data_IF_475497318643
#
_entry.id   IF_475497318643
#
_cell.length_a   1.000
_cell.length_b   1.000
_cell.length_c   1.000
_cell.angle_alpha   90.00
_cell.angle_beta   90.00
_cell.angle_gamma   90.00
#
_symmetry.space_group_name_H-M   'P 1'
#
loop_
_entity.id
_entity.type
_entity.pdbx_description
1 polymer ?
#
# COMPACT_ATOMS: atom_id res chain seq x y z
N UNK A 1 -5.98 -7.26 1.51
CA UNK A 1 -5.19 -5.67 1.58
C UNK A 1 -5.67 -4.85 2.27
N UNK A 2 -5.12 -4.06 2.74
CA UNK A 2 -6.44 -2.49 2.87
C UNK A 2 -5.55 -1.37 2.95
N UNK A 3 -5.84 -0.37 3.11
CA UNK A 3 -5.28 1.31 2.93
C UNK A 3 -5.62 1.36 4.77
N UNK A 4 -5.53 2.23 5.40
CA UNK A 4 -5.71 2.51 6.53
C UNK A 4 -5.17 3.98 7.13
N UNK A 5 -6.50 4.73 6.94
CA UNK A 5 -6.34 6.04 7.48
C UNK A 5 -6.31 6.15 9.21
N UNK A 6 -5.76 7.79 9.36
CA UNK A 6 -6.20 7.84 10.78
C UNK A 6 -7.44 7.83 11.08
N UNK A 7 -8.56 7.97 10.73
CA UNK A 7 -9.94 7.43 11.28
C UNK A 7 -10.40 6.18 10.53
N UNK A 8 -10.50 5.91 9.17
CA UNK A 8 -11.09 5.10 8.54
C UNK A 8 -10.23 3.82 7.41
N UNK A 9 -10.96 2.59 7.65
CA UNK A 9 -10.34 1.42 6.55
C UNK A 9 -10.56 2.00 5.23
N UNK A 10 -9.97 2.13 4.25
CA UNK A 10 -10.00 2.06 2.94
C UNK A 10 -9.21 1.24 1.87
N UNK A 11 -9.94 0.96 0.53
CA UNK A 11 -9.76 -0.28 -0.65
C UNK A 11 -9.60 -1.27 -0.21
N UNK A 12 -10.39 -2.27 0.98
CA UNK A 12 -10.57 -3.13 1.39
C UNK A 12 -10.18 -4.04 -0.14
N UNK A 13 -9.50 -5.06 0.00
CA UNK A 13 -9.56 -5.91 -1.11
C UNK A 13 -9.49 -7.62 -0.22
N UNK A 14 -10.31 -8.19 -0.73
CA UNK A 14 -9.71 -10.06 -0.44
C UNK A 14 -9.11 -10.59 -1.69
N UNK A 15 -8.38 -11.14 -1.99
CA UNK A 15 -7.67 -12.33 -3.08
C UNK A 15 -7.29 -13.79 -1.83
N UNK A 16 -7.66 -14.49 -2.60
CA UNK A 16 -7.53 -15.85 -2.35
C UNK A 16 -6.01 -16.47 -2.85
N UNK A 17 -5.36 -16.85 -1.32
CA UNK A 17 -3.98 -17.16 -2.04
C UNK A 17 -2.96 -16.23 -1.36
N UNK A 18 -1.90 -16.49 -1.42
CA UNK A 18 -0.70 -15.11 -1.17
C UNK A 18 -0.82 -13.86 -2.19
N UNK A 19 -0.29 -12.68 -1.75
CA UNK A 19 -0.22 -11.62 -2.45
C UNK A 19 1.65 -11.72 -2.93
N UNK A 20 1.83 -11.31 -4.38
CA UNK A 20 2.57 -11.30 -5.05
C UNK A 20 2.34 -10.00 -5.75
N UNK A 21 3.27 -9.95 -6.60
CA UNK A 21 3.73 -8.28 -7.75
C UNK A 21 2.61 -8.03 -8.19
N UNK A 22 2.34 -9.19 -9.27
CA UNK A 22 1.10 -8.71 -9.69
C UNK A 22 -0.63 -8.08 -9.34
N UNK A 23 -0.08 -9.10 -7.89
CA UNK A 23 -1.54 -8.44 -7.18
C UNK A 23 -1.45 -7.27 -6.67
N UNK A 24 -0.62 -7.20 -6.45
CA UNK A 24 0.05 -5.86 -5.54
C UNK A 24 -0.30 -4.63 -6.48
N UNK A 25 0.01 -4.72 -7.89
CA UNK A 25 0.10 -4.14 -8.70
C UNK A 25 -1.94 -3.46 -9.35
N UNK A 26 -1.92 -4.74 -9.15
CA UNK A 26 -3.88 -5.16 -9.35
C UNK A 26 -4.41 -4.05 -8.61
N UNK A 27 -4.28 -4.07 -7.33
CA UNK A 27 -4.39 -3.56 -5.62
C UNK A 27 -4.70 -1.91 -5.79
N UNK A 28 -3.50 -1.21 -6.21
CA UNK A 28 -2.71 -0.30 -6.28
C UNK A 28 -3.75 0.66 -7.27
N UNK A 29 -3.78 -0.40 -8.22
CA UNK A 29 -4.30 0.88 -9.52
C UNK A 29 -6.07 0.73 -9.01
N UNK A 30 -6.41 -0.45 -9.27
CA UNK A 30 -7.78 -0.63 -9.27
C UNK A 30 -8.56 -0.39 -7.76
N UNK A 31 -7.93 -0.39 -6.48
CA UNK A 31 -8.44 0.07 -5.30
C UNK A 31 -8.01 1.01 -4.39
N UNK A 32 -6.49 1.16 -4.71
CA UNK A 32 -6.16 2.29 -3.69
C UNK A 32 -6.21 3.48 -4.28
N UNK A 33 -5.35 3.79 -5.51
CA UNK A 33 -4.81 4.90 -6.43
C UNK A 33 -6.12 5.68 -5.98
N UNK A 34 -7.61 5.13 -6.43
CA UNK A 34 -8.91 5.97 -6.81
C UNK A 34 -9.60 6.75 -5.21
N UNK A 35 -8.68 6.00 -4.66
CA UNK A 35 -8.63 6.41 -2.75
C UNK A 35 -8.07 7.71 -2.66
N UNK A 36 -7.14 7.94 -3.53
CA UNK A 36 -5.79 8.97 -2.95
C UNK A 36 -6.17 10.44 -3.51
N UNK A 37 -5.74 11.25 -2.69
CA UNK A 37 -5.86 12.27 -3.20
C UNK A 37 -4.31 12.76 -3.19
N UNK A 38 -4.10 14.26 -4.33
CA UNK A 38 -3.16 15.00 -4.11
C UNK A 38 -2.06 15.26 -2.19
N UNK A 39 -1.13 14.87 -2.27
CA UNK A 39 -0.48 15.37 -1.67
C UNK A 39 -0.23 14.10 -0.27
N UNK A 40 -1.29 12.81 -0.44
CA UNK A 40 -1.34 12.14 0.15
C UNK A 40 -0.13 11.28 0.30
N UNK A 41 0.36 10.60 1.61
CA UNK A 41 1.46 9.81 1.51
C UNK A 41 1.20 7.99 2.04
N UNK A 42 1.52 7.28 0.92
CA UNK A 42 1.10 5.76 1.41
C UNK A 42 2.34 5.19 1.98
N UNK A 43 2.05 4.83 2.93
CA UNK A 43 3.52 4.04 3.91
C UNK A 43 2.74 2.81 3.79
N UNK A 44 4.26 2.10 3.20
CA UNK A 44 4.16 0.59 2.97
C UNK A 44 5.62 -0.33 3.56
N UNK A 45 5.41 -1.66 3.92
CA UNK A 45 6.85 -1.97 4.36
C UNK A 45 7.78 -2.28 3.31
N UNK A 46 8.71 -2.42 3.96
CA UNK A 46 9.90 -2.81 2.81
C UNK A 46 10.15 -4.20 1.98
N UNK A 47 8.99 -4.67 1.64
CA UNK A 47 8.82 -6.50 0.70
C UNK A 47 9.35 -5.54 -0.65
N UNK A 48 9.89 -6.83 -1.54
CA UNK A 48 10.29 -6.67 -2.35
C UNK A 48 8.74 -6.52 -3.44
N UNK A 49 7.75 -6.98 -2.78
CA UNK A 49 6.48 -6.83 -4.00
C UNK A 49 6.06 -5.52 -3.78
N UNK A 50 6.51 -5.13 -2.76
CA UNK A 50 5.99 -3.37 -2.99
C UNK A 50 6.05 -2.55 -3.82
N UNK A 51 7.70 -3.01 -4.58
CA UNK A 51 8.95 -2.00 -5.50
C UNK A 51 8.27 -2.46 -6.49
N UNK A 52 7.35 -2.13 -6.73
CA UNK A 52 6.76 -2.11 -8.49
C UNK A 52 6.36 -0.45 -8.58
N UNK A 53 7.22 -0.47 -9.95
CA UNK A 53 7.58 0.96 -10.59
C UNK A 53 5.92 1.12 -11.38
N UNK A 54 4.71 0.37 -11.50
CA UNK A 54 3.63 0.26 -12.41
C UNK A 54 2.48 0.91 -11.01
N UNK A 55 3.10 0.17 -9.68
CA UNK A 55 2.17 0.94 -8.40
C UNK A 55 2.37 2.54 -8.01
N UNK A 56 3.72 2.52 -8.34
CA UNK A 56 4.76 3.73 -7.49
C UNK A 56 3.89 4.94 -9.01
N UNK A 57 3.50 4.75 -10.22
CA UNK A 57 2.92 5.50 -11.47
C UNK A 57 1.74 5.78 -10.76
N UNK A 58 0.92 4.65 -10.59
CA UNK A 58 -0.25 4.57 -10.15
C UNK A 58 -0.91 6.09 -9.06
N UNK A 59 0.27 6.20 -8.14
CA UNK A 59 0.21 6.77 -7.35
C UNK A 59 0.51 7.50 -7.75
N UNK A 60 1.27 8.30 -8.05
CA UNK A 60 2.17 9.68 -8.61
C UNK A 60 1.15 10.40 -9.44
N UNK A 61 0.35 9.49 -10.55
CA UNK A 61 -0.76 10.36 -11.25
C UNK A 61 -1.58 10.54 -10.31
N UNK A 62 -1.68 10.44 -9.00
CA UNK A 62 -3.30 11.08 -8.09
C UNK A 62 -2.44 12.56 -7.54
N UNK A 63 -1.00 12.50 -7.59
CA UNK A 63 -0.43 13.89 -6.65
C UNK A 63 0.00 12.96 -5.45
N UNK A 64 0.04 11.97 -5.55
CA UNK A 64 0.59 10.94 -3.77
C UNK A 64 1.83 10.28 -3.77
N UNK A 65 2.06 9.90 -2.83
CA UNK A 65 3.69 9.15 -3.09
C UNK A 65 3.67 8.26 -1.97
N UNK A 66 4.40 7.23 -2.86
CA UNK A 66 5.42 5.88 -1.83
C UNK A 66 6.48 6.55 -0.31
N UNK A 67 6.42 5.80 0.81
CA UNK A 67 6.84 5.79 2.10
C UNK A 67 7.49 4.54 2.03
N UNK A 68 8.56 3.64 1.75
CA UNK A 68 8.67 2.61 2.33
C UNK A 68 9.45 2.83 3.93
N UNK A 69 8.88 1.78 4.94
CA UNK A 69 9.33 2.01 6.10
C UNK A 69 11.27 1.44 6.31
N UNK A 70 11.84 1.72 6.90
CA UNK A 70 13.27 0.85 7.18
C UNK A 70 13.38 -0.67 7.02
N UNK A 71 14.07 -1.29 7.05
CA UNK A 71 13.93 -2.96 7.38
C UNK A 71 13.89 -3.21 9.05
N UNK A 72 12.89 -3.82 9.24
CA UNK A 72 12.98 -4.33 10.59
C UNK A 72 12.36 -2.96 11.37
N UNK A 73 11.12 -2.81 11.60
CA UNK A 73 10.77 -1.67 12.18
C UNK A 73 9.39 -1.96 12.78
N UNK A 74 9.36 -3.11 14.25
CA UNK A 74 8.01 -3.69 14.40
C UNK A 74 7.64 -2.82 15.32
N UNK A 75 7.93 -1.42 15.43
CA UNK A 75 6.93 -0.79 16.20
C UNK A 75 5.90 -0.11 15.24
N UNK A 76 6.33 0.14 14.21
CA UNK A 76 6.09 0.91 13.28
C UNK A 76 4.89 -0.23 11.77
N UNK A 77 5.27 -1.74 12.13
CA UNK A 77 4.31 -2.58 11.23
C UNK A 77 4.10 -3.79 11.97
N UNK A 78 2.66 -3.70 13.05
CA UNK A 78 2.38 -4.35 14.06
C UNK A 78 2.31 -6.15 13.31
N UNK A 79 2.49 -6.20 11.79
CA UNK A 79 1.95 -7.32 11.34
C UNK A 79 3.04 -7.96 10.63
N UNK A 80 3.30 -9.46 11.73
CA UNK A 80 4.32 -10.72 10.85
C UNK A 80 3.85 -11.60 10.23
N UNK A 81 2.36 -11.19 10.02
CA UNK A 81 1.48 -12.60 8.81
C UNK A 81 1.13 -11.99 7.49
N UNK A 82 1.47 -10.85 6.63
CA UNK A 82 0.94 -10.91 5.14
C UNK A 82 0.02 -10.13 5.14
N UNK A 83 -0.77 -9.29 6.24
CA UNK A 83 -1.50 -8.35 6.15
C UNK A 83 -0.70 -7.05 5.49
N UNK A 84 -1.07 -6.65 4.20
CA UNK A 84 0.19 -5.78 3.99
C UNK A 84 -1.00 -4.32 4.26
N UNK A 85 -0.96 -3.47 5.26
CA UNK A 85 -1.37 -2.45 5.44
C UNK A 85 -0.54 -1.75 4.95
N UNK A 86 -1.06 -0.62 3.82
CA UNK A 86 -0.83 1.00 3.33
C UNK A 86 -1.09 2.03 4.34
N UNK A 87 -0.56 2.76 4.84
CA UNK A 87 -1.24 3.34 6.07
C UNK A 87 -1.14 4.98 5.01
N UNK A 88 -1.74 5.53 4.50
CA UNK A 88 -2.12 7.28 4.12
C UNK A 88 -2.69 8.06 5.12
N UNK A 89 -1.14 8.34 5.22
CA UNK A 89 -1.07 9.84 6.36
C UNK A 89 -1.31 11.24 5.14
#
# INVERSE_FOLDING_TARGET
MAGLRCHELVAPWIIEGAMDGAAFDVYVRSQLAPSLEPGDVVVLDNLNVHKSPRAAQAVAERGAWFLFLPKYSPDLNPCMDGSCVARTL
#
